data_IF_595412427245
#
_entry.id   IF_595412427245
#
_cell.length_a   1.000
_cell.length_b   1.000
_cell.length_c   1.000
_cell.angle_alpha   90.00
_cell.angle_beta   90.00
_cell.angle_gamma   90.00
#
_symmetry.space_group_name_H-M   'P 1'
#
loop_
_entity.id
_entity.type
_entity.pdbx_description
1 polymer ?
#
# COMPACT_ATOMS: atom_id res chain seq x y z
N UNK A 1 23.30 -9.76 5.99
CA UNK A 1 21.92 -10.12 6.00
C UNK A 1 21.11 -11.39 5.66
N UNK A 2 21.56 -12.16 4.94
CA UNK A 2 21.01 -13.69 5.08
C UNK A 2 21.35 -14.55 6.50
N UNK A 3 22.55 -14.25 6.62
CA UNK A 3 22.71 -14.41 8.43
C UNK A 3 21.33 -13.88 9.34
N UNK A 4 21.14 -12.23 9.07
CA UNK A 4 20.02 -11.66 9.71
C UNK A 4 18.92 -11.93 9.33
N UNK A 5 18.16 -12.70 8.91
CA UNK A 5 17.41 -13.60 8.27
C UNK A 5 17.09 -15.10 8.83
N UNK A 6 18.13 -15.46 8.75
CA UNK A 6 17.96 -17.11 9.43
C UNK A 6 17.64 -16.33 11.53
N UNK A 7 18.45 -15.12 11.55
CA UNK A 7 17.98 -14.91 12.84
C UNK A 7 16.94 -14.46 13.54
N UNK A 8 16.44 -13.97 12.34
CA UNK A 8 15.07 -13.14 13.01
C UNK A 8 13.86 -14.08 12.69
N UNK A 9 14.13 -15.67 13.28
CA UNK A 9 13.35 -16.69 13.15
C UNK A 9 12.13 -16.96 12.02
N UNK A 10 11.55 -17.55 12.19
CA UNK A 10 10.16 -18.04 11.42
C UNK A 10 9.06 -16.57 10.84
N UNK A 11 9.03 -16.30 11.51
CA UNK A 11 8.26 -14.66 11.20
C UNK A 11 8.79 -13.59 10.63
N UNK A 12 10.26 -13.84 9.98
CA UNK A 12 11.24 -13.26 8.99
C UNK A 12 10.23 -13.61 7.28
N UNK A 13 9.97 -14.71 7.20
CA UNK A 13 9.28 -15.45 5.95
C UNK A 13 7.89 -14.69 5.35
N UNK A 14 7.47 -14.12 6.66
CA UNK A 14 6.07 -13.40 5.80
C UNK A 14 6.26 -12.08 5.66
N UNK A 15 7.52 -11.56 6.45
CA UNK A 15 7.84 -10.20 6.58
C UNK A 15 8.75 -9.62 5.39
N UNK A 16 9.49 -10.91 4.70
CA UNK A 16 9.91 -10.48 3.53
C UNK A 16 8.94 -10.64 2.20
N UNK A 17 7.56 -11.51 2.68
CA UNK A 17 6.86 -11.67 1.49
C UNK A 17 5.79 -10.45 1.56
N UNK A 18 5.62 -9.93 2.27
CA UNK A 18 4.76 -9.02 2.39
C UNK A 18 5.48 -7.37 1.96
N UNK A 19 7.17 -7.79 2.11
CA UNK A 19 8.00 -6.44 1.80
C UNK A 19 7.63 -6.37 0.54
N UNK A 20 7.79 -7.62 -0.66
CA UNK A 20 8.03 -7.89 -1.68
C UNK A 20 6.29 -7.70 -2.79
N UNK A 21 6.04 -8.00 -2.00
CA UNK A 21 4.21 -7.60 -2.41
C UNK A 21 3.71 -6.16 -2.18
N UNK A 22 3.93 -5.68 -1.49
CA UNK A 22 4.14 -3.54 -1.29
C UNK A 22 5.11 -3.58 -2.15
N UNK A 23 5.90 -3.52 -1.96
CA UNK A 23 6.78 -3.09 -3.16
C UNK A 23 6.34 -3.23 -4.30
N UNK A 24 6.07 -4.47 -5.14
CA UNK A 24 5.19 -4.51 -6.37
C UNK A 24 4.28 -4.03 -6.66
N UNK A 25 3.15 -3.98 -5.96
CA UNK A 25 2.07 -3.03 -5.76
C UNK A 25 2.26 -1.33 -5.64
N UNK A 26 2.87 -0.85 -4.96
CA UNK A 26 3.76 -0.09 -4.67
C UNK A 26 4.17 0.85 -6.18
N UNK A 27 4.83 -0.24 -6.84
CA UNK A 27 5.64 0.04 -7.62
C UNK A 27 4.57 0.17 -9.24
N UNK A 28 3.54 -0.95 -9.14
CA UNK A 28 2.56 -0.90 -10.23
C UNK A 28 1.15 0.27 -10.27
N UNK A 29 1.15 0.73 -8.67
CA UNK A 29 0.36 1.92 -8.86
C UNK A 29 1.22 3.12 -8.95
N UNK A 30 2.85 3.10 -8.76
CA UNK A 30 3.16 4.57 -9.33
C UNK A 30 2.96 4.09 -10.84
N UNK A 31 3.20 3.41 -11.67
CA UNK A 31 3.32 3.48 -12.94
C UNK A 31 2.00 3.50 -13.17
N UNK A 32 0.67 3.29 -12.71
CA UNK A 32 -0.31 3.45 -12.97
C UNK A 32 -1.23 5.27 -13.25
N UNK A 33 -0.62 5.58 -11.70
CA UNK A 33 -1.04 7.04 -11.42
C UNK A 33 -0.37 7.91 -12.46
N UNK A 34 1.41 7.68 -13.10
CA UNK A 34 2.20 8.07 -13.86
C UNK A 34 1.54 8.24 -15.23
N UNK A 35 1.37 7.42 -15.72
CA UNK A 35 0.91 6.97 -16.98
C UNK A 35 -0.75 7.98 -17.25
N UNK A 36 -1.33 7.69 -16.11
CA UNK A 36 -2.67 8.67 -15.92
C UNK A 36 -2.40 9.83 -15.94
N UNK A 37 -2.14 10.21 -15.25
CA UNK A 37 -1.46 11.74 -15.22
C UNK A 37 -0.72 12.12 -16.53
N UNK A 38 0.27 11.56 -16.81
CA UNK A 38 0.79 11.83 -18.37
C UNK A 38 -0.68 12.04 -19.44
N UNK A 39 -1.44 10.85 -19.25
CA UNK A 39 -2.62 11.29 -20.59
C UNK A 39 -3.89 12.02 -19.88
N UNK A 40 -3.83 12.85 -19.16
CA UNK A 40 -4.48 13.59 -18.92
C UNK A 40 -4.31 14.86 -19.18
N UNK A 41 -2.62 15.20 -19.35
CA UNK A 41 -1.94 16.35 -19.32
C UNK A 41 -2.94 17.17 -20.68
N UNK A 42 -3.02 18.33 -20.69
CA UNK A 42 -3.19 19.47 -21.86
C UNK A 42 -5.16 18.64 -22.12
N UNK A 43 -5.04 17.78 -21.84
CA UNK A 43 -7.26 17.22 -21.62
C UNK A 43 -7.88 17.64 -20.79
N UNK A 44 -7.54 18.49 -19.51
CA UNK A 44 -8.37 18.98 -18.68
C UNK A 44 -8.59 20.48 -19.19
N UNK A 45 -7.38 21.40 -19.73
CA UNK A 45 -7.56 22.71 -20.42
C UNK A 45 -8.14 22.44 -21.74
N UNK A 46 -8.50 21.82 -22.44
CA UNK A 46 -8.91 21.36 -24.14
C UNK A 46 -10.23 21.26 -23.91
N UNK A 47 -11.04 20.15 -22.78
CA UNK A 47 -12.06 19.71 -22.05
C UNK A 47 -12.68 21.41 -22.06
N UNK A 48 -12.24 21.86 -20.83
CA UNK A 48 -12.69 23.11 -20.03
C UNK A 48 -12.64 23.95 -21.25
N UNK A 49 -11.88 24.63 -22.23
CA UNK A 49 -12.08 25.72 -23.33
C UNK A 49 -13.00 24.62 -24.18
N UNK A 50 -13.63 23.59 -24.73
CA UNK A 50 -14.75 23.24 -25.31
C UNK A 50 -16.45 23.11 -24.40
N UNK A 51 -16.61 22.88 -23.51
CA UNK A 51 -17.30 23.52 -22.71
C UNK A 51 -17.62 25.16 -22.44
N UNK A 52 -16.92 25.74 -22.04
CA UNK A 52 -16.82 26.99 -22.29
C UNK A 52 -17.39 27.49 -23.21
N UNK A 53 -16.83 27.30 -24.82
CA UNK A 53 -17.21 27.88 -26.14
C UNK A 53 -18.54 27.36 -26.38
N UNK A 54 -18.90 26.62 -25.47
CA UNK A 54 -20.34 25.53 -25.84
C UNK A 54 -20.57 24.52 -26.97
N UNK A 55 -19.49 24.26 -27.41
CA UNK A 55 -19.32 22.99 -28.71
C UNK A 55 -19.13 21.58 -27.32
N UNK A 56 -20.51 21.36 -27.50
CA UNK A 56 -20.65 19.80 -26.95
C UNK A 56 -19.81 18.94 -27.74
N UNK A 57 -20.03 19.01 -29.04
CA UNK A 57 -19.14 17.85 -29.99
C UNK A 57 -17.83 17.85 -30.09
N UNK A 58 -17.03 18.66 -29.78
CA UNK A 58 -15.81 18.67 -29.28
C UNK A 58 -15.57 17.98 -28.08
N UNK A 59 -16.34 18.61 -26.73
CA UNK A 59 -16.36 17.79 -25.92
C UNK A 59 -16.73 16.33 -25.51
N UNK A 60 -17.56 16.02 -26.19
CA UNK A 60 -17.87 14.58 -26.06
C UNK A 60 -16.95 14.01 -27.35
N UNK A 61 -16.02 14.39 -28.07
CA UNK A 61 -14.68 13.70 -28.57
C UNK A 61 -13.79 13.82 -27.73
N UNK A 62 -13.49 14.59 -26.51
CA UNK A 62 -12.61 14.33 -26.08
C UNK A 62 -12.72 13.74 -24.89
N UNK A 63 -13.94 13.51 -24.43
CA UNK A 63 -14.41 12.46 -23.37
C UNK A 63 -14.28 11.17 -23.58
N UNK A 64 -14.71 10.40 -24.66
CA UNK A 64 -14.05 9.14 -25.36
C UNK A 64 -12.90 8.20 -24.70
N UNK A 65 -12.14 9.11 -24.25
CA UNK A 65 -10.88 8.63 -22.92
C UNK A 65 -11.05 7.02 -22.38
N UNK A 66 -10.87 6.21 -22.19
CA UNK A 66 -11.01 5.32 -20.71
C UNK A 66 -10.30 5.21 -19.48
N UNK A 67 -10.22 7.08 -19.12
CA UNK A 67 -9.74 7.11 -17.99
C UNK A 67 -10.69 7.63 -16.91
N UNK A 68 -11.03 7.32 -15.71
CA UNK A 68 -12.04 8.07 -14.88
C UNK A 68 -12.52 9.33 -15.06
N UNK A 69 -11.11 9.95 -15.70
CA UNK A 69 -11.56 11.86 -15.69
C UNK A 69 -12.51 11.45 -17.08
N UNK A 70 -12.31 10.78 -18.62
CA UNK A 70 -13.18 10.94 -19.63
C UNK A 70 -14.45 10.44 -18.83
N UNK A 71 -14.34 9.24 -17.95
CA UNK A 71 -15.90 8.97 -18.05
C UNK A 71 -16.54 9.83 -17.11
N UNK A 72 -16.31 10.64 -16.14
CA UNK A 72 -16.99 11.65 -15.74
C UNK A 72 -17.20 12.97 -16.57
N UNK A 73 -16.41 13.08 -17.17
CA UNK A 73 -16.20 13.93 -18.47
C UNK A 73 -17.79 13.59 -19.66
N UNK A 74 -17.44 12.70 -19.70
CA UNK A 74 -18.90 11.83 -20.79
C UNK A 74 -19.85 11.89 -20.26
N UNK A 75 -20.47 11.24 -18.66
CA UNK A 75 -21.25 12.02 -18.03
C UNK A 75 -22.14 13.57 -17.98
N UNK A 76 -20.77 14.47 -17.64
CA UNK A 76 -21.40 15.63 -18.13
C UNK A 76 -21.48 15.99 -19.10
N UNK A 77 -21.28 16.03 -20.40
CA UNK A 77 -21.42 15.90 -21.94
C UNK A 77 -22.96 15.22 -22.30
N UNK A 78 -23.07 14.47 -21.76
CA UNK A 78 -24.19 13.67 -21.66
C UNK A 78 -25.58 14.14 -20.68
N UNK A 79 -25.51 14.58 -19.62
CA UNK A 79 -26.47 15.62 -18.41
C UNK A 79 -26.61 16.85 -19.11
N UNK A 80 -25.49 17.31 -20.13
CA UNK A 80 -25.12 18.95 -20.56
C UNK A 80 -26.54 19.94 -20.72
N UNK A 81 -27.87 19.25 -21.07
CA UNK A 81 -28.96 19.67 -21.25
C UNK A 81 -30.06 19.88 -20.09
N UNK A 82 -29.52 19.24 -19.15
CA UNK A 82 -30.32 18.88 -17.83
C UNK A 82 -29.82 20.69 -16.77
N UNK A 83 -30.17 20.39 -15.49
CA UNK A 83 -29.96 21.04 -14.83
C UNK A 83 -28.41 21.07 -13.93
N UNK A 84 -27.77 22.30 -13.68
CA UNK A 84 -26.32 22.34 -12.93
C UNK A 84 -26.46 20.94 -11.99
N UNK A 85 -27.57 20.31 -10.76
CA UNK A 85 -27.47 19.70 -10.13
C UNK A 85 -27.37 18.54 -10.72
N UNK A 86 -28.10 17.98 -11.70
CA UNK A 86 -28.52 16.77 -12.23
C UNK A 86 -27.24 16.72 -13.02
N UNK A 87 -25.83 17.30 -13.67
CA UNK A 87 -24.98 17.39 -14.17
C UNK A 87 -23.89 16.56 -12.95
N UNK A 88 -23.79 17.64 -11.56
CA UNK A 88 -22.83 17.14 -10.58
C UNK A 88 -23.09 16.13 -10.20
N UNK A 89 -24.43 15.57 -10.32
CA UNK A 89 -24.82 14.22 -9.50
C UNK A 89 -24.71 13.24 -10.77
N UNK A 90 -24.64 13.56 -11.45
CA UNK A 90 -24.08 12.67 -12.73
C UNK A 90 -22.66 12.31 -12.55
N UNK A 91 -21.89 13.29 -12.78
CA UNK A 91 -19.99 13.59 -12.85
C UNK A 91 -20.17 12.63 -11.07
N UNK A 92 -20.68 13.04 -9.78
CA UNK A 92 -20.40 12.64 -8.48
C UNK A 92 -20.55 10.78 -8.70
N UNK A 93 -21.66 10.37 -9.52
CA UNK A 93 -21.97 9.19 -9.69
C UNK A 93 -20.81 8.30 -10.11
N UNK A 94 -20.44 8.81 -11.50
CA UNK A 94 -19.43 8.06 -12.17
C UNK A 94 -17.74 8.44 -11.91
N UNK A 95 -17.64 9.21 -10.82
CA UNK A 95 -16.42 9.18 -9.76
C UNK A 95 -16.35 8.45 -8.73
N UNK A 96 -17.38 8.10 -7.75
CA UNK A 96 -18.16 7.14 -6.83
C UNK A 96 -17.58 5.18 -8.17
N UNK A 97 -18.02 5.22 -8.89
CA UNK A 97 -17.97 3.85 -9.57
C UNK A 97 -16.61 3.70 -10.46
N UNK A 98 -15.64 4.70 -10.29
CA UNK A 98 -14.37 4.97 -10.66
C UNK A 98 -13.25 4.61 -9.32
N UNK A 99 -14.14 4.67 -8.55
CA UNK A 99 -13.26 4.71 -7.21
C UNK A 99 -12.72 3.58 -6.83
N UNK A 100 -13.17 2.37 -6.86
CA UNK A 100 -12.50 0.56 -6.66
C UNK A 100 -11.34 0.86 -7.45
N UNK A 101 -11.76 1.12 -9.13
CA UNK A 101 -10.71 0.94 -9.84
C UNK A 101 -9.35 1.74 -9.35
N UNK A 102 -9.53 3.28 -8.94
CA UNK A 102 -8.57 3.45 -8.41
C UNK A 102 -7.34 3.21 -6.95
N UNK A 103 -8.44 2.68 -6.00
CA UNK A 103 -8.27 1.77 -4.54
C UNK A 103 -7.78 0.94 -4.89
N UNK A 104 -7.74 0.22 -6.12
CA UNK A 104 -7.27 -1.24 -6.33
C UNK A 104 -5.65 -1.89 -5.35
N UNK A 105 -5.80 -2.66 -4.84
CA UNK A 105 -4.50 -3.19 -4.25
C UNK A 105 -4.59 -2.02 -2.72
N UNK A 106 -4.73 -0.93 -2.76
CA UNK A 106 -4.53 -0.04 -1.53
C UNK A 106 -4.97 -0.67 -0.34
N UNK A 107 -6.34 -1.31 -0.29
CA UNK A 107 -6.58 -2.06 0.92
C UNK A 107 -5.38 -3.10 1.10
N UNK A 108 -4.84 -4.01 0.26
CA UNK A 108 -3.72 -5.04 0.44
C UNK A 108 -2.48 -4.21 1.14
N UNK A 109 -2.22 -3.19 0.54
CA UNK A 109 -1.08 -2.34 1.25
C UNK A 109 -1.28 -1.57 2.83
N UNK A 110 -2.44 -1.99 3.04
CA UNK A 110 -2.98 -1.33 4.36
C UNK A 110 -2.84 -2.13 5.03
N UNK A 111 -3.11 -3.62 4.99
CA UNK A 111 -3.02 -4.58 5.34
C UNK A 111 -1.73 -4.72 5.81
N UNK A 112 -0.78 -4.94 4.83
CA UNK A 112 0.44 -4.90 5.39
C UNK A 112 1.42 -3.78 6.28
N UNK A 113 0.81 -2.69 5.70
CA UNK A 113 1.08 -1.56 6.67
C UNK A 113 0.87 -1.71 8.39
N UNK A 114 -0.29 -2.23 8.43
CA UNK A 114 -0.84 -2.30 9.74
C UNK A 114 -0.30 -3.61 10.37
N UNK A 115 -0.04 -5.03 9.48
CA UNK A 115 0.23 -6.14 10.38
C UNK A 115 1.63 -6.38 9.99
N UNK A 116 2.75 -5.91 9.51
CA UNK A 116 4.28 -5.75 9.01
C UNK A 116 4.39 -6.20 10.75
N UNK A 117 4.30 -4.34 11.57
CA UNK A 117 4.59 -4.08 12.63
C UNK A 117 4.11 -4.94 13.74
N UNK A 118 3.28 -6.15 13.74
CA UNK A 118 2.50 -6.72 14.93
C UNK A 118 3.29 -7.76 14.73
N UNK A 119 3.40 -8.45 13.59
CA UNK A 119 4.66 -9.45 13.16
C UNK A 119 5.80 -9.44 13.77
N UNK A 120 6.08 -8.60 13.37
CA UNK A 120 7.91 -8.73 13.76
C UNK A 120 7.62 -8.11 15.59
N UNK A 121 7.06 -7.30 16.23
CA UNK A 121 6.94 -7.78 17.12
C UNK A 121 6.85 -8.63 18.10
N UNK A 122 5.67 -9.59 17.39
CA UNK A 122 5.98 -11.08 17.96
C UNK A 122 6.58 -11.83 17.39
N UNK A 123 7.33 -11.66 16.52
CA UNK A 123 9.16 -12.29 16.59
C UNK A 123 9.91 -11.47 17.80
N UNK A 124 9.98 -10.75 17.93
CA UNK A 124 10.91 -10.39 19.25
C UNK A 124 10.40 -11.10 20.20
N UNK A 125 8.85 -11.11 21.12
CA UNK A 125 8.21 -11.65 22.18
C UNK A 125 8.56 -12.76 21.98
N UNK A 126 8.22 -14.04 20.99
CA UNK A 126 8.63 -15.42 20.76
C UNK A 126 10.41 -15.60 20.90
N UNK A 127 11.34 -14.92 20.38
CA UNK A 127 12.68 -14.90 20.52
C UNK A 127 13.42 -14.67 21.79
N UNK A 128 12.50 -13.68 22.32
CA UNK A 128 12.79 -13.11 24.13
C UNK A 128 12.31 -14.08 24.79
N UNK A 129 11.27 -15.02 24.45
CA UNK A 129 10.79 -16.22 25.44
C UNK A 129 12.21 -18.01 25.57
N UNK A 130 12.14 -17.70 23.93
CA UNK A 130 13.32 -18.71 23.34
C UNK A 130 14.56 -18.28 24.67
N UNK A 131 15.36 -17.29 24.49
CA UNK A 131 16.42 -16.54 24.98
C UNK A 131 16.09 -16.97 26.65
N UNK A 132 15.09 -16.71 27.05
CA UNK A 132 14.81 -16.34 28.82
C UNK A 132 14.68 -18.01 29.28
N UNK A 133 13.98 -18.98 27.89
CA UNK A 133 14.04 -20.66 28.80
C UNK A 133 15.21 -21.12 28.73
N UNK A 134 15.80 -20.92 27.69
CA UNK A 134 17.83 -21.49 27.61
C UNK A 134 18.27 -20.71 28.70
N UNK A 135 17.93 -19.67 29.26
CA UNK A 135 18.95 -19.23 30.68
C UNK A 135 18.25 -19.41 31.46
N UNK A 136 17.08 -20.16 31.88
CA UNK A 136 16.39 -21.07 33.22
C UNK A 136 16.90 -21.96 32.94
N UNK A 137 17.38 -23.04 31.64
CA UNK A 137 17.30 -24.13 31.97
C UNK A 137 18.83 -24.26 31.91
N UNK A 138 19.80 -23.64 31.82
CA UNK A 138 21.45 -23.60 31.94
C UNK A 138 21.73 -23.33 33.43
N UNK A 139 20.58 -22.45 33.66
CA UNK A 139 21.01 -21.93 35.24
C UNK A 139 20.14 -22.92 36.42
N UNK A 140 19.26 -23.67 36.00
CA UNK A 140 18.36 -24.98 36.85
C UNK A 140 19.90 -26.24 36.82
N UNK A 141 19.98 -26.37 35.78
CA UNK A 141 21.42 -27.42 35.78
C UNK A 141 22.89 -27.28 36.62
N UNK A 142 23.24 -26.01 36.23
CA UNK A 142 24.60 -25.35 36.92
C UNK A 142 24.33 -23.95 37.25
N UNK A 143 24.13 -23.61 38.49
CA UNK A 143 24.13 -22.07 39.20
C UNK A 143 25.31 -21.32 38.77
N UNK A 144 26.38 -22.12 38.32
CA UNK A 144 27.55 -21.26 37.61
C UNK A 144 28.09 -21.25 36.22
N UNK A 145 26.57 -21.76 35.56
CA UNK A 145 26.81 -21.67 33.88
C UNK A 145 27.01 -20.64 33.07
N UNK A 146 28.00 -20.42 32.27
CA UNK A 146 28.10 -19.57 31.58
C UNK A 146 26.94 -19.12 30.76
N UNK A 147 26.66 -17.77 30.80
CA UNK A 147 25.26 -17.16 30.32
C UNK A 147 25.46 -16.48 29.16
N UNK A 148 26.99 -16.23 28.50
CA UNK A 148 27.55 -15.43 27.75
C UNK A 148 27.13 -15.08 26.60
N UNK A 149 26.14 -16.02 26.24
CA UNK A 149 25.25 -15.71 24.44
C UNK A 149 24.01 -15.06 24.80
N UNK A 150 23.26 -14.60 25.85
CA UNK A 150 21.96 -14.14 26.25
C UNK A 150 22.01 -12.47 25.11
N UNK A 151 22.76 -11.80 25.37
CA UNK A 151 22.57 -10.47 24.76
C UNK A 151 22.83 -11.00 23.05
N UNK A 152 23.38 -11.19 22.67
CA UNK A 152 23.51 -11.65 21.14
C UNK A 152 21.68 -12.30 20.98
N UNK A 153 21.37 -12.72 21.53
CA UNK A 153 20.36 -13.56 21.23
C UNK A 153 18.81 -12.48 21.73
N UNK A 154 19.04 -11.55 22.28
CA UNK A 154 18.36 -10.50 22.66
C UNK A 154 18.61 -9.74 21.48
N UNK A 155 19.70 -9.50 20.96
CA UNK A 155 19.77 -9.19 19.37
C UNK A 155 18.76 -9.31 18.33
N UNK A 156 19.15 -10.37 18.25
CA UNK A 156 18.49 -11.38 17.40
C UNK A 156 16.62 -10.89 17.21
N UNK A 157 16.31 -11.08 18.12
CA UNK A 157 15.07 -10.84 18.83
C UNK A 157 14.54 -9.91 18.02
N UNK A 158 15.59 -8.67 18.98
CA UNK A 158 14.87 -7.17 18.20
C UNK A 158 14.87 -6.68 16.70
N UNK A 159 15.72 -7.92 15.93
CA UNK A 159 15.95 -7.66 14.03
C UNK A 159 14.23 -7.68 13.84
N UNK A 160 13.77 -8.86 14.47
CA UNK A 160 12.32 -8.98 13.48
C UNK A 160 11.43 -7.53 13.80
N UNK A 161 11.35 -7.26 14.95
CA UNK A 161 10.54 -5.34 15.29
C UNK A 161 11.43 -4.86 13.99
N UNK A 162 12.70 -4.57 13.97
CA UNK A 162 13.32 -3.42 13.51
C UNK A 162 12.89 -3.99 11.45
N UNK A 163 12.45 -5.39 11.21
CA UNK A 163 12.47 -5.53 10.06
C UNK A 163 10.56 -5.25 9.87
N UNK A 164 9.92 -5.48 10.97
CA UNK A 164 8.64 -5.46 10.77
C UNK A 164 7.91 -3.71 11.08
N UNK A 165 8.51 -2.50 11.19
CA UNK A 165 8.75 -1.16 11.00
C UNK A 165 8.91 -1.08 9.89
N UNK A 166 10.58 -1.18 9.02
CA UNK A 166 11.00 -1.01 8.08
C UNK A 166 10.01 -1.50 6.88
N UNK A 167 9.22 -2.91 6.69
CA UNK A 167 8.38 -2.97 6.00
C UNK A 167 7.14 -2.41 6.00
N UNK A 168 6.71 -1.80 6.72
CA UNK A 168 5.25 -0.76 7.27
C UNK A 168 5.46 0.72 6.47
N UNK A 169 7.09 1.34 6.83
CA UNK A 169 6.88 2.33 5.98
C UNK A 169 7.78 2.61 4.66
#
# INVERSE_FOLDING_TARGET
MFETIQQGGVFMWPLLLGSAIALAVGLERAIYFLRLSKADRGYRTALERALASGDLEQAAKLSQGTSPAHACARAAVENWSQSSDVVDKAMTVQAMESEPELNRFLGLLETIVTAAPLIGLLGTITGMMGVFRAVAQKLGADPHANTTGITAGIGEALIATATGILVAV
#
